data_IF_521634353199
#
_entry.id   IF_521634353199
#
_cell.length_a   1.000
_cell.length_b   1.000
_cell.length_c   1.000
_cell.angle_alpha   90.00
_cell.angle_beta   90.00
_cell.angle_gamma   90.00
#
_symmetry.space_group_name_H-M   'P 1'
#
loop_
_entity.id
_entity.type
_entity.pdbx_description
1 polymer ?
#
# COMPACT_ATOMS: atom_id res chain seq x y z
N UNK A 1 -3.75 -44.40 -35.10
CA UNK A 1 -3.68 -43.05 -34.91
C UNK A 1 -4.76 -42.64 -33.99
N UNK A 2 -4.15 -42.94 -32.79
CA UNK A 2 -5.29 -42.46 -31.76
C UNK A 2 -4.58 -41.07 -31.16
N UNK A 3 -5.74 -40.63 -30.96
CA UNK A 3 -5.63 -39.38 -30.13
C UNK A 3 -5.99 -38.83 -29.09
N UNK A 4 -5.02 -38.24 -28.03
CA UNK A 4 -4.78 -38.40 -26.83
C UNK A 4 -5.53 -36.67 -26.69
N UNK A 5 -6.86 -37.15 -26.39
CA UNK A 5 -7.96 -36.66 -25.94
C UNK A 5 -7.78 -35.98 -24.52
N UNK A 6 -6.65 -35.53 -23.91
CA UNK A 6 -6.67 -34.43 -22.53
C UNK A 6 -5.38 -33.38 -22.87
N UNK A 7 -6.33 -31.88 -23.18
CA UNK A 7 -5.72 -31.06 -22.90
C UNK A 7 -6.61 -30.53 -21.48
N UNK A 8 -5.28 -30.00 -20.98
CA UNK A 8 -5.80 -29.32 -19.58
C UNK A 8 -6.73 -27.79 -19.82
N UNK A 9 -8.03 -28.29 -20.00
CA UNK A 9 -8.54 -26.93 -19.94
C UNK A 9 -8.48 -26.46 -18.80
N UNK A 10 -7.85 -25.63 -18.59
CA UNK A 10 -7.81 -24.38 -17.08
C UNK A 10 -9.08 -24.17 -16.87
N UNK A 11 -10.21 -24.27 -16.09
CA UNK A 11 -11.37 -24.27 -15.61
C UNK A 11 -10.97 -23.23 -15.00
N UNK A 12 -11.99 -22.19 -15.15
CA UNK A 12 -12.10 -20.46 -15.01
C UNK A 12 -12.15 -20.28 -13.53
N UNK A 13 -12.19 -21.40 -12.94
CA UNK A 13 -12.68 -21.45 -11.06
C UNK A 13 -11.61 -21.91 -10.66
N UNK A 14 -10.11 -22.26 -11.07
CA UNK A 14 -8.96 -22.54 -9.85
C UNK A 14 -7.91 -21.46 -10.48
N UNK A 15 -8.39 -20.05 -11.10
CA UNK A 15 -6.75 -19.14 -11.14
C UNK A 15 -7.13 -18.00 -10.21
N UNK A 16 -7.91 -17.87 -9.46
CA UNK A 16 -8.54 -16.94 -8.49
C UNK A 16 -7.89 -16.75 -7.09
N UNK A 17 -7.88 -17.69 -6.48
CA UNK A 17 -7.54 -17.81 -5.09
C UNK A 17 -6.49 -17.71 -4.58
N UNK A 18 -5.12 -17.63 -5.53
CA UNK A 18 -3.99 -16.96 -5.22
C UNK A 18 -3.46 -16.07 -5.11
N UNK A 19 -4.39 -14.88 -4.91
CA UNK A 19 -3.66 -13.82 -5.19
C UNK A 19 -4.64 -13.04 -3.54
N UNK A 20 -3.63 -13.14 -2.49
CA UNK A 20 -4.08 -12.51 -1.55
C UNK A 20 -4.34 -10.98 -1.90
N UNK A 21 -4.83 -10.65 -2.13
CA UNK A 21 -5.27 -8.96 -2.53
C UNK A 21 -4.94 -8.31 -1.49
N UNK A 22 -4.05 -7.43 -1.36
CA UNK A 22 -3.66 -6.39 0.10
C UNK A 22 -5.01 -5.22 -0.15
N UNK A 23 -5.33 -4.68 0.59
CA UNK A 23 -6.57 -3.65 0.86
C UNK A 23 -6.12 -2.72 0.08
N UNK A 24 -6.70 -1.69 -0.73
CA UNK A 24 -6.26 -0.67 -1.43
C UNK A 24 -6.79 0.44 -0.56
N UNK A 25 -7.65 0.68 -0.17
CA UNK A 25 -8.69 1.85 0.23
C UNK A 25 -9.00 1.40 2.59
N UNK A 26 -9.13 2.53 3.28
CA UNK A 26 -9.07 2.22 4.79
C UNK A 26 -10.24 1.15 4.94
N UNK A 27 -11.74 1.26 4.27
CA UNK A 27 -12.82 0.50 4.12
C UNK A 27 -12.30 -0.93 3.79
N UNK A 28 -11.53 -1.44 3.30
CA UNK A 28 -11.34 -3.14 2.89
C UNK A 28 -10.20 -3.31 4.35
N UNK A 29 -9.32 -2.61 4.83
CA UNK A 29 -8.66 -2.65 5.69
C UNK A 29 -9.64 -3.12 6.95
N UNK A 30 -8.96 -4.90 7.30
CA UNK A 30 -9.72 -5.73 8.68
C UNK A 30 -8.96 -5.51 9.84
N UNK A 31 -9.90 -4.85 10.73
CA UNK A 31 -9.14 -4.74 12.23
C UNK A 31 -8.66 -3.43 12.32
N UNK A 32 -7.84 -3.51 13.47
CA UNK A 32 -7.13 -2.12 14.55
C UNK A 32 -8.06 -0.79 14.22
N UNK A 33 -9.33 -1.26 14.58
CA UNK A 33 -10.66 -0.31 14.24
C UNK A 33 -10.35 1.11 14.75
N UNK A 34 -9.50 1.05 16.67
CA UNK A 34 -8.85 2.57 16.75
C UNK A 34 -7.93 3.11 15.69
N UNK A 35 -6.97 2.40 15.25
CA UNK A 35 -6.10 2.95 14.52
C UNK A 35 -6.71 3.35 13.01
N UNK A 36 -7.51 2.93 12.63
CA UNK A 36 -8.12 2.87 11.02
C UNK A 36 -8.95 4.46 11.40
N UNK A 37 -10.04 4.62 12.31
CA UNK A 37 -10.82 5.56 12.92
C UNK A 37 -9.95 7.10 12.99
N UNK A 38 -8.91 6.79 13.53
CA UNK A 38 -7.98 7.51 13.85
C UNK A 38 -6.97 8.47 12.41
N UNK A 39 -6.61 7.28 11.53
CA UNK A 39 -6.07 7.81 10.54
C UNK A 39 -7.17 8.58 9.58
N UNK A 40 -8.66 7.66 9.13
CA UNK A 40 -9.71 8.62 8.68
C UNK A 40 -9.30 10.02 8.74
N UNK A 41 -10.00 10.11 10.07
CA UNK A 41 -10.03 11.64 10.63
C UNK A 41 -8.95 12.47 10.07
N UNK A 42 -7.70 12.42 10.18
CA UNK A 42 -6.32 13.18 9.75
C UNK A 42 -6.28 12.94 8.35
N UNK A 43 -7.03 11.84 7.44
CA UNK A 43 -6.36 11.78 6.29
C UNK A 43 -7.97 12.69 5.37
N UNK A 44 -8.93 12.84 6.43
CA UNK A 44 -10.04 13.95 5.67
C UNK A 44 -9.43 15.05 5.88
N UNK A 45 -8.78 15.67 7.06
CA UNK A 45 -8.69 16.67 7.86
C UNK A 45 -7.66 16.90 6.94
N UNK A 46 -6.72 16.53 6.18
CA UNK A 46 -5.37 16.75 5.40
C UNK A 46 -6.18 17.17 3.93
N UNK A 47 -7.31 16.15 3.52
CA UNK A 47 -7.88 16.53 2.63
C UNK A 47 -8.80 17.70 2.22
N UNK A 48 -9.23 17.76 2.78
CA UNK A 48 -10.43 18.84 2.86
C UNK A 48 -9.64 20.61 3.20
N UNK A 49 -8.20 20.74 3.76
CA UNK A 49 -7.25 21.64 3.65
C UNK A 49 -6.63 21.38 2.41
N UNK A 50 -6.49 20.22 1.25
CA UNK A 50 -5.56 20.78 0.36
C UNK A 50 -3.83 20.41 0.68
N UNK A 51 -3.61 20.40 2.19
CA UNK A 51 -2.45 19.73 2.72
C UNK A 51 -1.89 18.61 2.34
N UNK A 52 -0.54 18.33 2.60
CA UNK A 52 -0.21 16.78 3.00
C UNK A 52 -0.78 16.57 4.19
N UNK A 53 -0.82 15.06 4.73
CA UNK A 53 -0.70 14.62 5.55
C UNK A 53 0.64 14.83 6.69
N UNK A 54 0.25 14.72 7.79
CA UNK A 54 1.67 14.88 8.99
C UNK A 54 2.02 13.89 8.28
N UNK A 55 3.74 13.58 9.05
CA UNK A 55 4.40 12.64 9.03
C UNK A 55 3.94 11.57 10.54
N UNK A 56 3.74 10.48 9.66
CA UNK A 56 3.48 9.28 10.37
C UNK A 56 4.50 7.72 10.78
N UNK A 57 4.01 7.59 11.97
CA UNK A 57 5.06 6.53 12.62
C UNK A 57 3.87 5.38 12.84
N UNK A 58 4.57 4.45 11.91
CA UNK A 58 3.62 2.65 12.04
C UNK A 58 4.62 1.90 13.06
N UNK A 59 3.90 1.96 14.32
CA UNK A 59 4.70 0.88 14.96
C UNK A 59 4.00 -0.27 15.19
N UNK A 60 4.69 -1.21 15.61
CA UNK A 60 3.99 -2.82 16.09
C UNK A 60 4.96 -3.80 15.81
N UNK A 61 4.71 -5.36 15.96
CA UNK A 61 5.56 -6.60 15.49
C UNK A 61 5.17 -6.79 14.14
N UNK A 62 5.89 -7.26 13.32
CA UNK A 62 5.99 -7.99 12.25
C UNK A 62 4.72 -8.34 11.73
N UNK A 63 3.79 -8.41 10.28
CA UNK A 63 2.92 -9.10 9.93
C UNK A 63 1.73 -8.02 10.06
N UNK A 64 1.26 -7.39 11.17
CA UNK A 64 0.36 -6.18 11.68
C UNK A 64 -0.13 -5.48 10.46
N UNK A 65 0.40 -5.47 8.84
CA UNK A 65 -0.31 -4.69 8.21
C UNK A 65 0.03 -3.19 7.71
N UNK A 66 1.58 -3.00 8.75
CA UNK A 66 1.88 -1.25 8.44
C UNK A 66 2.16 -1.05 7.05
N UNK A 67 2.82 -1.94 6.16
CA UNK A 67 3.62 -1.53 5.01
C UNK A 67 1.85 -1.37 4.41
N UNK A 68 1.30 -2.22 4.32
CA UNK A 68 -0.30 -2.13 3.63
C UNK A 68 -0.95 -0.62 4.11
N UNK A 69 -1.14 -0.48 5.23
CA UNK A 69 -1.15 0.87 5.98
C UNK A 69 -0.69 1.80 5.33
N UNK A 70 0.39 2.16 4.91
CA UNK A 70 1.23 3.27 4.46
C UNK A 70 1.15 3.06 3.22
N UNK A 71 0.73 1.87 2.33
CA UNK A 71 0.00 2.39 1.14
C UNK A 71 -1.36 2.70 0.57
N UNK A 72 -2.11 2.39 1.78
CA UNK A 72 -3.22 2.51 1.81
C UNK A 72 -3.61 4.36 2.23
N UNK A 73 -2.52 5.06 2.73
CA UNK A 73 -2.58 6.25 3.20
C UNK A 73 -2.34 6.98 2.15
N UNK A 74 -1.17 6.85 1.25
CA UNK A 74 -0.99 7.16 -0.33
C UNK A 74 -2.04 7.40 -1.11
N UNK A 75 -2.86 5.81 -1.29
CA UNK A 75 -3.92 5.94 -1.81
C UNK A 75 -5.13 7.08 -1.80
N UNK A 76 -5.22 7.22 -0.26
CA UNK A 76 -6.72 7.79 -0.04
C UNK A 76 -5.84 9.54 -0.13
N UNK A 77 -5.19 9.61 -0.07
CA UNK A 77 -4.42 11.33 -0.41
C UNK A 77 -3.60 11.10 -1.81
N UNK A 78 -4.02 10.44 -2.70
CA UNK A 78 -4.28 10.06 -4.47
C UNK A 78 -2.74 10.74 -4.63
N UNK A 79 -1.87 10.19 -3.83
CA UNK A 79 -0.60 10.82 -4.49
C UNK A 79 0.54 9.37 -4.59
N UNK A 80 1.96 9.70 -5.11
CA UNK A 80 2.79 8.37 -5.56
C UNK A 80 3.42 7.98 -4.22
N UNK A 81 3.39 6.29 -3.91
CA UNK A 81 3.69 6.04 -2.88
C UNK A 81 5.42 5.57 -3.59
N UNK A 82 6.41 6.04 -2.74
CA UNK A 82 7.93 5.60 -2.63
C UNK A 82 8.38 4.88 -1.88
N UNK A 83 8.35 3.67 -1.88
CA UNK A 83 8.84 2.56 -0.74
C UNK A 83 10.51 2.87 -0.73
N UNK A 84 11.25 2.62 0.38
CA UNK A 84 12.64 2.53 0.75
C UNK A 84 12.55 1.74 1.96
N UNK A 85 13.84 1.36 2.41
CA UNK A 85 14.10 1.03 3.78
C UNK A 85 15.34 1.25 4.49
N UNK A 86 15.49 0.86 5.66
CA UNK A 86 16.77 1.57 6.26
C UNK A 86 17.87 1.20 5.89
N UNK A 87 18.50 -0.92 5.35
CA UNK A 87 19.41 -0.85 4.99
C UNK A 87 19.67 -0.93 3.48
N UNK A 88 18.74 0.26 2.74
CA UNK A 88 19.06 0.14 1.39
C UNK A 88 19.34 2.01 1.24
N UNK A 89 19.45 2.55 2.45
CA UNK A 89 20.06 3.95 2.59
C UNK A 89 21.59 3.84 3.41
N UNK A 90 22.21 4.27 2.59
CA UNK A 90 23.67 3.50 2.94
C UNK A 90 24.43 4.83 3.06
N UNK A 91 24.00 5.67 2.37
CA UNK A 91 24.86 6.93 2.50
C UNK A 91 23.90 8.54 2.15
N UNK A 92 24.23 9.61 2.63
CA UNK A 92 23.31 10.35 2.88
C UNK A 92 22.97 10.86 0.96
N UNK A 93 23.57 10.74 -0.14
CA UNK A 93 23.57 10.88 -1.15
C UNK A 93 21.93 9.73 -1.61
N UNK A 94 21.95 8.63 -1.26
CA UNK A 94 20.63 7.76 -1.20
C UNK A 94 19.26 8.72 -1.18
N UNK A 95 19.50 9.31 -0.19
CA UNK A 95 18.16 9.86 0.76
C UNK A 95 18.04 11.00 0.11
N UNK A 96 19.54 11.75 -0.13
CA UNK A 96 19.06 12.99 -1.01
C UNK A 96 17.88 13.08 -2.59
N UNK A 97 18.64 11.88 -3.13
CA UNK A 97 18.07 11.62 -4.48
C UNK A 97 16.47 10.93 -4.50
N UNK A 98 15.93 10.43 -3.16
CA UNK A 98 14.88 10.14 -2.71
C UNK A 98 13.99 10.90 -2.85
N UNK A 99 14.31 11.88 -2.05
CA UNK A 99 13.62 13.18 -1.84
C UNK A 99 13.48 14.53 -2.69
N UNK A 100 14.54 14.08 -3.80
CA UNK A 100 14.70 15.15 -4.92
C UNK A 100 13.47 14.50 -6.09
N UNK A 101 13.36 13.58 -5.80
CA UNK A 101 12.36 13.08 -6.56
C UNK A 101 10.96 13.08 -6.16
N UNK A 102 10.43 13.67 -5.06
CA UNK A 102 8.89 14.36 -4.49
C UNK A 102 8.81 15.18 -5.10
N UNK A 103 7.58 14.59 -5.96
CA UNK A 103 6.77 16.23 -6.85
C UNK A 103 5.87 16.53 -6.03
N UNK A 104 5.15 17.86 -6.09
CA UNK A 104 4.11 18.26 -5.17
C UNK A 104 3.24 17.64 -6.20
N UNK A 105 1.65 17.44 -5.78
CA UNK A 105 0.24 16.74 -5.97
C UNK A 105 0.00 17.66 -7.35
N UNK A 106 0.19 17.53 -8.11
CA UNK A 106 -0.84 18.30 -9.50
C UNK A 106 -2.10 18.17 -9.54
#
# INVERSE_FOLDING_TARGET
MAERLVSPQLAPTEAGFDVTLRPRSLQEFIGQEKIVENLRVFLEAARARGEPLDHVLLYGPPGLGKTTLASIIANEMEVRFQQTSGPVITIKGDLTAILTNVTERQ
#
